data_IF_053400906378
#
_entry.id   IF_053400906378
#
_cell.length_a   1.000
_cell.length_b   1.000
_cell.length_c   1.000
_cell.angle_alpha   90.00
_cell.angle_beta   90.00
_cell.angle_gamma   90.00
#
_symmetry.space_group_name_H-M   'P 1'
#
loop_
_entity.id
_entity.type
_entity.pdbx_description
1 polymer ?
#
# COMPACT_ATOMS: atom_id res chain seq x y z
N UNK A 1 4.19 18.42 -34.88
CA UNK A 1 4.19 18.18 -33.38
C UNK A 1 3.43 19.19 -32.47
N UNK A 2 2.15 19.08 -32.78
CA UNK A 2 1.64 20.56 -33.10
C UNK A 2 0.20 20.11 -32.24
N UNK A 3 0.25 19.02 -31.10
CA UNK A 3 -0.75 18.77 -30.33
C UNK A 3 -0.58 18.97 -28.65
N UNK A 4 0.18 19.87 -28.11
CA UNK A 4 0.26 20.30 -26.98
C UNK A 4 -0.19 21.90 -26.53
N UNK A 5 -0.53 21.81 -25.79
CA UNK A 5 -1.45 23.44 -24.88
C UNK A 5 -0.09 23.92 -24.91
N UNK A 6 0.95 23.67 -23.90
CA UNK A 6 2.20 24.35 -24.19
C UNK A 6 3.35 24.69 -25.17
N UNK A 7 3.61 25.98 -25.38
CA UNK A 7 4.07 26.24 -26.29
C UNK A 7 5.60 26.24 -26.25
N UNK A 8 6.28 26.84 -24.97
CA UNK A 8 7.61 26.15 -24.82
C UNK A 8 7.29 25.44 -23.49
N UNK A 9 7.81 24.17 -24.08
CA UNK A 9 8.23 23.21 -22.71
C UNK A 9 9.70 22.61 -22.50
N UNK A 10 9.92 22.11 -21.56
CA UNK A 10 11.32 21.81 -20.46
C UNK A 10 11.33 20.33 -21.48
N UNK A 11 12.16 19.69 -22.32
CA UNK A 11 12.79 18.59 -22.74
C UNK A 11 12.60 17.18 -21.37
N UNK A 12 11.34 16.99 -20.93
CA UNK A 12 10.50 15.75 -19.98
C UNK A 12 11.21 14.60 -20.36
N UNK A 13 11.20 14.51 -21.61
CA UNK A 13 11.26 12.94 -22.35
C UNK A 13 13.06 12.45 -22.32
N UNK A 14 13.93 13.66 -22.44
CA UNK A 14 15.15 13.45 -22.37
C UNK A 14 15.17 12.53 -20.88
N UNK A 15 14.81 12.61 -20.08
CA UNK A 15 15.00 12.02 -18.38
C UNK A 15 14.62 10.45 -18.83
N UNK A 16 13.27 10.22 -19.24
CA UNK A 16 12.54 8.83 -19.59
C UNK A 16 13.54 8.12 -20.29
N UNK A 17 13.80 9.04 -21.63
CA UNK A 17 14.62 8.43 -22.65
C UNK A 17 15.98 7.91 -22.12
N UNK A 18 16.72 8.76 -21.65
CA UNK A 18 17.99 8.81 -21.19
C UNK A 18 18.29 7.40 -20.58
N UNK A 19 17.44 7.45 -19.56
CA UNK A 19 17.40 5.85 -18.54
C UNK A 19 16.82 4.44 -19.10
N UNK A 20 15.96 4.80 -19.79
CA UNK A 20 15.20 3.70 -20.95
C UNK A 20 16.82 3.57 -21.94
N UNK A 21 17.72 4.00 -22.15
CA UNK A 21 18.75 4.03 -23.22
C UNK A 21 19.86 3.27 -22.14
N UNK A 22 20.48 3.55 -21.22
CA UNK A 22 21.31 3.46 -19.90
C UNK A 22 20.82 2.00 -19.58
N UNK A 23 19.08 1.76 -19.06
CA UNK A 23 19.35 0.67 -18.45
C UNK A 23 18.40 -0.41 -19.54
N UNK A 24 17.75 -0.24 -20.25
CA UNK A 24 16.73 -1.38 -20.84
C UNK A 24 15.88 -1.15 -20.31
N UNK A 25 14.66 -1.33 -21.01
CA UNK A 25 13.37 -1.56 -21.01
C UNK A 25 12.92 -2.86 -19.84
N UNK A 26 13.85 -3.80 -19.82
CA UNK A 26 13.48 -5.21 -19.16
C UNK A 26 14.08 -4.87 -17.65
N UNK A 27 14.53 -4.11 -17.29
CA UNK A 27 14.62 -3.69 -15.59
C UNK A 27 13.69 -2.79 -14.92
N UNK A 28 13.09 -2.17 -15.56
CA UNK A 28 11.81 -1.25 -15.05
C UNK A 28 10.55 -2.38 -15.44
N UNK A 29 10.45 -3.66 -16.18
CA UNK A 29 9.66 -4.28 -16.22
C UNK A 29 9.70 -5.54 -15.10
N UNK A 30 11.12 -5.51 -14.61
CA UNK A 30 11.04 -6.30 -13.59
C UNK A 30 10.83 -6.02 -12.47
N UNK A 31 11.04 -4.81 -11.85
CA UNK A 31 10.77 -3.75 -11.12
C UNK A 31 9.28 -4.05 -10.59
N UNK A 32 8.46 -3.10 -11.89
CA UNK A 32 6.65 -3.77 -11.83
C UNK A 32 6.84 -4.81 -11.15
N UNK A 33 7.35 -5.90 -11.82
CA UNK A 33 6.49 -7.13 -11.60
C UNK A 33 7.43 -7.96 -10.19
N UNK A 34 8.26 -7.28 -9.59
CA UNK A 34 8.11 -7.34 -8.10
C UNK A 34 7.31 -6.92 -7.27
N UNK A 35 7.32 -5.63 -7.42
CA UNK A 35 6.48 -4.74 -7.05
C UNK A 35 4.91 -5.38 -6.29
N UNK A 36 4.23 -5.76 -7.79
CA UNK A 36 3.00 -6.53 -8.03
C UNK A 36 3.04 -7.86 -7.12
N UNK A 37 4.15 -8.76 -7.41
CA UNK A 37 4.47 -9.99 -6.61
C UNK A 37 4.40 -9.65 -4.96
N UNK A 38 5.60 -8.48 -4.70
CA UNK A 38 5.49 -8.27 -2.98
C UNK A 38 3.29 -7.67 -2.81
N UNK A 39 2.98 -7.03 -3.31
CA UNK A 39 1.74 -6.84 -2.97
C UNK A 39 0.63 -7.89 -3.08
N UNK A 40 0.85 -8.57 -3.95
CA UNK A 40 -0.07 -9.74 -3.52
C UNK A 40 0.56 -10.72 -2.82
N UNK A 41 1.84 -11.02 -2.04
CA UNK A 41 2.47 -11.51 -0.84
C UNK A 41 2.17 -10.45 0.03
N UNK A 42 1.75 -9.81 0.29
CA UNK A 42 1.65 -9.32 1.63
C UNK A 42 -0.53 -9.25 2.14
N UNK A 43 -0.62 -8.69 0.57
CA UNK A 43 -2.66 -9.18 0.71
C UNK A 43 -3.06 -10.38 1.05
N UNK A 44 -1.81 -11.41 0.26
CA UNK A 44 -1.94 -13.16 0.84
C UNK A 44 -1.56 -13.38 2.36
N UNK A 45 -1.00 -12.66 2.96
CA UNK A 45 -0.48 -12.74 4.26
C UNK A 45 -1.68 -11.52 5.01
N UNK A 46 -1.95 -11.14 4.94
CA UNK A 46 -3.15 -9.72 5.55
C UNK A 46 -4.29 -10.52 5.76
N UNK A 47 -4.39 -11.40 4.46
CA UNK A 47 -6.20 -11.99 4.62
C UNK A 47 -5.75 -13.11 5.84
N UNK A 48 -4.87 -13.66 6.48
CA UNK A 48 -4.87 -14.30 7.20
C UNK A 48 -5.04 -13.80 8.69
N UNK A 49 -4.56 -12.35 8.71
CA UNK A 49 -4.87 -11.91 10.04
C UNK A 49 -6.22 -11.68 10.52
N UNK A 50 -6.56 -12.29 11.66
CA UNK A 50 -8.04 -11.99 12.19
C UNK A 50 -8.52 -10.71 12.35
N UNK A 51 -9.74 -10.18 11.96
CA UNK A 51 -10.08 -8.95 12.10
C UNK A 51 -9.72 -8.08 10.55
N UNK A 52 -9.22 -8.43 9.96
CA UNK A 52 -8.29 -7.78 8.51
C UNK A 52 -9.55 -7.60 7.31
N UNK A 53 -10.11 -7.23 7.05
CA UNK A 53 -10.80 -6.80 5.48
C UNK A 53 -9.84 -6.54 4.89
N UNK A 54 -9.37 -6.99 4.12
CA UNK A 54 -8.93 -6.70 2.83
C UNK A 54 -10.18 -6.36 1.35
N UNK A 55 -9.79 -5.12 0.69
CA UNK A 55 -10.69 -4.75 -0.02
C UNK A 55 -10.26 -5.13 -1.80
N UNK A 56 -10.78 -5.36 -2.44
CA UNK A 56 -10.67 -5.76 -3.84
C UNK A 56 -9.82 -6.83 -4.57
N UNK A 57 -9.48 -6.87 -5.91
CA UNK A 57 -8.44 -8.06 -6.47
C UNK A 57 -7.39 -6.86 -6.70
N UNK A 58 -6.14 -7.61 -6.68
CA UNK A 58 -5.11 -6.77 -7.20
C UNK A 58 -4.42 -6.94 -8.67
N UNK A 59 -4.76 -5.62 -9.56
CA UNK A 59 -4.52 -5.55 -10.79
C UNK A 59 -2.52 -4.93 -11.09
N UNK A 60 -2.08 -4.28 -9.96
CA UNK A 60 -0.76 -3.36 -9.81
C UNK A 60 -0.43 -3.87 -8.67
N UNK A 61 0.50 -2.83 -8.46
CA UNK A 61 0.91 -3.06 -6.99
C UNK A 61 0.57 -2.33 -5.66
N UNK A 62 -0.60 -2.26 -5.49
CA UNK A 62 -1.47 -1.25 -4.29
C UNK A 62 -2.91 -2.55 -4.57
N UNK A 63 -3.20 -1.97 -3.09
CA UNK A 63 -4.20 -2.61 -2.55
C UNK A 63 -4.62 -1.73 -1.28
N UNK A 64 -6.34 -2.17 -0.51
CA UNK A 64 -6.30 -1.84 0.33
C UNK A 64 -7.13 -2.44 1.56
N UNK A 65 -6.76 -2.38 2.69
CA UNK A 65 -7.25 -2.94 4.20
C UNK A 65 -8.07 -2.40 4.72
N UNK A 66 -9.08 -2.59 5.76
CA UNK A 66 -9.35 -2.15 7.21
C UNK A 66 -9.41 -3.46 8.15
N UNK A 67 -9.67 -2.78 8.92
CA UNK A 67 -10.04 -3.41 10.65
C UNK A 67 -11.65 -3.35 10.32
N UNK A 68 -12.38 -5.02 10.69
CA UNK A 68 -13.59 -5.26 11.12
C UNK A 68 -13.96 -4.99 12.28
N UNK A 69 -14.91 -4.32 12.84
CA UNK A 69 -14.92 -4.44 14.46
C UNK A 69 -16.26 -5.89 14.74
N UNK A 70 -16.15 -6.29 15.72
CA UNK A 70 -16.80 -6.79 16.14
C UNK A 70 -18.66 -6.47 16.33
N UNK A 71 -19.35 -7.17 15.48
CA UNK A 71 -21.10 -6.64 15.58
C UNK A 71 -20.99 -5.53 14.14
N UNK A 72 -20.12 -5.44 13.49
CA UNK A 72 -19.89 -4.41 11.68
C UNK A 72 -20.30 -2.99 11.89
N UNK A 73 -20.20 -2.71 12.93
CA UNK A 73 -20.51 -1.25 12.50
C UNK A 73 -19.41 -0.48 12.26
N UNK A 74 -19.88 0.08 11.25
CA UNK A 74 -18.87 0.99 9.80
C UNK A 74 -18.55 1.97 10.77
N UNK A 75 -18.34 2.80 12.01
CA UNK A 75 -18.52 3.88 12.75
C UNK A 75 -16.79 3.34 13.26
N UNK A 76 -17.49 2.38 14.12
CA UNK A 76 -16.04 1.71 14.66
C UNK A 76 -15.01 1.08 13.86
N UNK A 77 -15.30 0.55 13.13
CA UNK A 77 -14.28 0.09 11.74
C UNK A 77 -13.24 1.38 11.25
N UNK A 78 -13.67 2.69 11.49
CA UNK A 78 -13.23 3.12 11.00
C UNK A 78 -12.30 3.75 12.12
N UNK A 79 -12.70 3.58 13.53
CA UNK A 79 -12.23 4.31 14.55
C UNK A 79 -10.58 3.72 14.56
N UNK A 80 -11.05 2.58 14.08
CA UNK A 80 -10.02 1.28 14.73
C UNK A 80 -9.12 1.28 13.70
N UNK A 81 -9.19 1.57 12.79
CA UNK A 81 -8.59 1.82 11.03
C UNK A 81 -7.83 2.55 11.15
N UNK A 82 -8.33 3.62 11.71
CA UNK A 82 -7.45 5.03 11.90
C UNK A 82 -6.64 5.04 13.17
N UNK A 83 -6.89 3.87 14.29
CA UNK A 83 -5.65 4.06 15.17
C UNK A 83 -5.00 3.26 15.07
N UNK A 84 -5.30 1.97 13.88
CA UNK A 84 -4.18 1.08 13.35
C UNK A 84 -3.33 1.49 12.60
N UNK A 85 -3.66 2.76 11.51
CA UNK A 85 -2.69 3.59 10.70
C UNK A 85 -1.94 4.43 11.77
N UNK A 86 -2.40 5.40 12.64
CA UNK A 86 -1.80 5.81 13.30
C UNK A 86 -0.75 5.24 14.55
N UNK A 87 -0.63 4.09 14.75
CA UNK A 87 0.15 3.07 15.29
C UNK A 87 1.71 3.00 14.45
N UNK A 88 1.10 2.28 12.93
CA UNK A 88 2.15 1.95 11.90
C UNK A 88 2.90 2.83 11.73
N UNK A 89 1.89 3.98 11.51
CA UNK A 89 2.96 5.50 10.49
C UNK A 89 3.85 5.96 12.20
N UNK A 90 3.93 5.47 13.17
CA UNK A 90 4.95 6.04 14.32
C UNK A 90 6.42 5.04 14.25
N UNK A 91 6.18 4.00 13.20
CA UNK A 91 7.54 3.57 13.14
C UNK A 91 8.43 4.13 11.61
N UNK A 92 9.63 3.82 11.99
CA UNK A 92 10.46 4.65 10.60
C UNK A 92 10.45 3.98 9.34
N UNK A 93 10.37 3.06 9.34
CA UNK A 93 10.24 2.05 8.48
C UNK A 93 9.72 1.85 6.95
N UNK A 94 8.35 2.10 7.18
CA UNK A 94 7.42 2.57 6.20
C UNK A 94 6.64 3.14 6.81
N UNK A 95 5.52 4.00 5.33
CA UNK A 95 4.91 5.37 5.90
C UNK A 95 3.28 4.36 4.98
N UNK A 96 2.15 4.58 5.20
CA UNK A 96 0.99 4.22 5.07
C UNK A 96 -0.25 5.46 4.61
N UNK A 97 -0.55 5.62 3.52
CA UNK A 97 -1.80 6.65 3.52
C UNK A 97 -3.01 6.15 3.73
N UNK A 98 -4.11 6.77 4.01
CA UNK A 98 -5.51 6.24 3.84
C UNK A 98 -6.42 7.09 2.61
N UNK A 99 -7.41 6.25 2.76
CA UNK A 99 -8.03 6.51 1.60
C UNK A 99 -9.87 6.62 2.04
N UNK A 100 -10.83 6.79 1.60
CA UNK A 100 -12.31 6.85 1.89
C UNK A 100 -13.08 6.49 0.98
N UNK A 101 -13.58 5.42 0.61
CA UNK A 101 -14.44 4.93 0.03
C UNK A 101 -15.70 4.72 0.59
N UNK A 102 -16.75 5.25 -0.16
CA UNK A 102 -18.44 4.94 0.31
C UNK A 102 -18.38 4.76 2.07
N UNK A 103 -18.06 5.92 2.46
CA UNK A 103 -17.63 6.04 4.24
C UNK A 103 -16.95 5.05 4.89
N UNK A 104 -15.78 3.92 4.01
CA UNK A 104 -15.19 3.16 4.51
C UNK A 104 -13.87 4.03 4.96
N UNK A 105 -13.05 4.03 5.87
CA UNK A 105 -11.79 4.36 5.73
C UNK A 105 -11.09 3.41 5.68
N UNK A 106 -10.16 3.34 5.41
CA UNK A 106 -9.12 2.27 4.86
C UNK A 106 -7.51 2.73 4.78
N UNK A 107 -7.02 1.58 4.78
CA UNK A 107 -5.31 2.10 4.70
C UNK A 107 -5.27 1.58 3.25
N UNK A 108 -4.26 2.22 2.60
CA UNK A 108 -3.62 1.67 1.38
C UNK A 108 -2.55 1.64 1.23
N UNK A 109 -2.04 0.18 1.12
CA UNK A 109 -0.86 -0.36 0.88
C UNK A 109 -0.62 -0.10 -0.67
N UNK A 110 0.72 0.92 -1.13
CA UNK A 110 1.19 1.01 -2.23
C UNK A 110 2.63 0.92 -2.31
N UNK A 111 2.89 -0.59 -3.15
CA UNK A 111 4.48 -0.48 -2.91
C UNK A 111 5.22 0.04 -4.44
N UNK A 112 5.65 0.70 -4.33
CA UNK A 112 6.08 1.31 -5.66
C UNK A 112 7.94 2.18 -5.85
N UNK A 113 8.28 2.12 -4.64
CA UNK A 113 9.93 2.43 -4.31
C UNK A 113 10.41 1.38 -5.17
N UNK A 114 11.39 1.36 -5.96
CA UNK A 114 12.61 0.17 -6.28
C UNK A 114 13.19 -0.26 -5.17
N UNK A 115 13.50 0.45 -3.94
CA UNK A 115 14.03 -0.02 -2.94
C UNK A 115 13.44 -0.96 -2.12
N UNK A 116 12.08 -0.77 -2.15
CA UNK A 116 11.32 -1.66 -0.89
C UNK A 116 11.35 -3.63 -1.85
N UNK A 117 11.79 -4.22 -0.77
CA UNK A 117 12.11 -5.51 -1.22
C UNK A 117 10.97 -6.60 -0.26
N UNK A 118 11.16 -7.43 -0.25
CA UNK A 118 10.32 -8.41 0.82
C UNK A 118 10.91 -8.03 2.49
N UNK A 119 11.87 -7.78 2.62
CA UNK A 119 12.11 -7.46 3.68
C UNK A 119 11.30 -6.80 4.51
N UNK A 120 11.29 -5.53 3.77
CA UNK A 120 10.40 -4.24 4.33
C UNK A 120 9.29 -4.40 4.10
N UNK A 121 8.09 -5.56 3.78
CA UNK A 121 6.98 -6.18 3.23
C UNK A 121 6.74 -7.35 3.85
N UNK A 122 7.85 -8.17 5.08
CA UNK A 122 7.39 -9.15 6.03
C UNK A 122 7.61 -8.03 7.45
N UNK A 123 8.29 -6.86 7.43
CA UNK A 123 8.32 -6.21 8.18
C UNK A 123 6.94 -5.52 8.50
N UNK A 124 5.97 -4.73 7.76
CA UNK A 124 5.01 -4.30 7.52
C UNK A 124 4.18 -5.48 7.62
N UNK A 125 4.00 -6.27 7.33
CA UNK A 125 3.02 -7.92 7.82
C UNK A 125 3.10 -7.90 9.04
N UNK A 126 4.52 -8.15 10.06
CA UNK A 126 4.93 -8.61 11.20
C UNK A 126 4.14 -6.91 12.38
N UNK A 127 4.21 -5.79 11.82
CA UNK A 127 3.87 -4.53 12.40
C UNK A 127 2.40 -4.67 12.72
N UNK A 128 1.78 -5.20 11.20
CA UNK A 128 0.71 -5.12 11.51
C UNK A 128 -0.33 -5.97 11.97
N UNK A 129 0.48 -7.33 12.20
CA UNK A 129 0.06 -8.56 13.19
C UNK A 129 0.21 -8.51 14.48
N UNK A 130 0.80 -7.52 15.49
CA UNK A 130 1.29 -7.48 16.25
C UNK A 130 -0.23 -6.00 17.03
N UNK A 131 0.13 -5.11 16.16
CA UNK A 131 -0.66 -4.21 16.34
C UNK A 131 -2.31 -4.29 16.18
N UNK A 132 -2.65 -5.42 15.61
CA UNK A 132 -3.68 -5.66 15.23
C UNK A 132 -4.05 -6.69 16.55
N UNK A 133 -3.56 -7.57 17.06
CA UNK A 133 -3.20 -8.20 18.47
C UNK A 133 -3.45 -7.31 19.58
N UNK A 134 -2.78 -6.42 19.49
CA UNK A 134 -2.39 -5.22 20.58
C UNK A 134 -4.39 -4.40 20.54
N UNK A 135 -4.79 -4.11 19.65
CA UNK A 135 -6.04 -3.62 19.73
C UNK A 135 -7.33 -5.02 20.38
N UNK A 136 -6.90 -6.16 19.83
CA UNK A 136 -7.77 -7.33 20.52
C UNK A 136 -7.50 -7.73 22.07
N UNK A 137 -6.63 -7.33 22.12
CA UNK A 137 -6.40 -7.61 23.45
C UNK A 137 -6.72 -6.42 24.35
N UNK A 138 -6.83 -4.94 24.14
CA UNK A 138 -7.54 -3.94 24.57
C UNK A 138 -8.94 -4.11 24.99
N UNK A 139 -9.30 -5.70 24.02
CA UNK A 139 -10.89 -5.19 24.22
C UNK A 139 -11.85 -4.77 23.29
N UNK A 140 -11.28 -4.24 22.05
CA UNK A 140 -11.87 -3.11 20.90
C UNK A 140 -12.08 -3.98 19.49
N UNK A 141 -11.53 -5.30 19.55
CA UNK A 141 -12.04 -6.01 18.55
C UNK A 141 -12.94 -7.23 18.97
#
# INVERSE_FOLDING_TARGET
>A
MDYSLELTRPFRSLRIWLSLKQYGPAVFAEALREKYLLAEHCRAELLKVPGIRVFGSIDLSIFAFSIESEGGDQSESNRLTQRLLDSLNKTPDFFLSSTLIDGAFLIRVAILSFRTHIETVESLIRSVGVETQTLVKAGEL
#
